data_IF_187965678233
#
_entry.id   IF_187965678233
#
_cell.length_a   1.000
_cell.length_b   1.000
_cell.length_c   1.000
_cell.angle_alpha   90.00
_cell.angle_beta   90.00
_cell.angle_gamma   90.00
#
_symmetry.space_group_name_H-M   'P 1'
#
loop_
_entity.id
_entity.type
_entity.pdbx_description
1 polymer ?
#
# COMPACT_ATOMS: atom_id res chain seq x y z
N UNK A 1 7.55 -22.74 -14.37
CA UNK A 1 5.91 -22.94 -14.01
C UNK A 1 5.53 -21.82 -14.51
N UNK A 2 4.53 -21.47 -15.49
CA UNK A 2 3.45 -20.25 -15.71
C UNK A 2 2.68 -19.97 -15.02
N UNK A 3 2.67 -19.64 -13.64
CA UNK A 3 1.82 -18.93 -12.54
C UNK A 3 0.91 -18.28 -13.24
N UNK A 4 -0.48 -18.43 -13.26
CA UNK A 4 -1.83 -17.70 -13.98
C UNK A 4 -2.01 -16.44 -12.31
N UNK A 5 -1.83 -15.12 -12.98
CA UNK A 5 -2.00 -14.04 -12.52
C UNK A 5 -3.45 -13.95 -12.77
N UNK A 6 -4.53 -13.77 -12.39
CA UNK A 6 -5.75 -13.37 -13.01
C UNK A 6 -6.05 -11.66 -13.24
N UNK A 7 -7.02 -11.23 -14.15
CA UNK A 7 -7.34 -10.00 -15.24
C UNK A 7 -6.82 -8.95 -13.67
N UNK A 8 -7.11 -9.17 -12.80
CA UNK A 8 -7.54 -8.39 -11.45
C UNK A 8 -6.76 -8.28 -10.31
N UNK A 9 -5.62 -9.00 -10.33
CA UNK A 9 -4.80 -9.08 -9.52
C UNK A 9 -3.04 -9.28 -10.26
N UNK A 10 -2.50 -8.68 -10.00
CA UNK A 10 -1.08 -8.88 -10.01
C UNK A 10 0.03 -10.23 -9.10
N UNK A 11 -1.27 -10.86 -8.13
CA UNK A 11 -0.92 -11.47 -7.49
C UNK A 11 -1.03 -13.23 -7.80
N UNK A 12 0.12 -14.25 -8.10
CA UNK A 12 -0.50 -15.88 -7.90
C UNK A 12 -1.52 -16.68 -7.48
N UNK A 13 -1.85 -17.54 -8.14
CA UNK A 13 -2.82 -18.26 -7.01
C UNK A 13 -2.74 -18.78 -5.55
N UNK A 14 -3.29 -17.84 -4.96
CA UNK A 14 -2.97 -18.35 -3.07
C UNK A 14 -3.01 -19.63 -2.94
N UNK A 15 -4.41 -20.61 -3.76
CA UNK A 15 -4.44 -21.89 -3.70
C UNK A 15 -4.01 -22.79 -3.90
N UNK A 16 -2.40 -23.12 -3.88
CA UNK A 16 -2.01 -23.54 -4.09
C UNK A 16 -0.88 -24.80 -3.45
N UNK A 17 -0.31 -25.84 -3.46
CA UNK A 17 0.22 -26.79 -2.87
C UNK A 17 1.10 -26.17 -2.04
N UNK A 18 1.24 -26.93 -0.35
CA UNK A 18 2.96 -25.85 0.14
C UNK A 18 3.72 -26.19 -0.25
N UNK A 19 3.98 -27.42 -1.24
CA UNK A 19 5.30 -27.93 -1.98
C UNK A 19 5.40 -26.56 -3.11
N UNK A 20 4.34 -26.18 -3.71
CA UNK A 20 4.21 -24.69 -4.92
C UNK A 20 4.72 -23.34 -3.88
N UNK A 21 4.20 -23.60 -3.08
CA UNK A 21 4.19 -22.18 -2.06
C UNK A 21 5.86 -21.92 -1.37
N UNK A 22 6.22 -23.02 -1.77
CA UNK A 22 8.14 -23.22 -0.70
C UNK A 22 9.00 -23.07 -1.94
N UNK A 23 8.53 -23.42 -3.43
CA UNK A 23 9.34 -22.96 -4.52
C UNK A 23 9.47 -21.97 -4.71
N UNK A 24 11.06 -21.49 -5.11
CA UNK A 24 11.76 -20.15 -5.64
C UNK A 24 10.91 -19.43 -6.86
N UNK A 25 10.25 -19.84 -7.54
CA UNK A 25 9.29 -19.69 -9.12
C UNK A 25 8.24 -18.47 -8.01
N UNK A 26 7.45 -19.29 -7.26
CA UNK A 26 6.37 -18.95 -6.62
C UNK A 26 6.75 -17.98 -5.28
N UNK A 27 8.21 -17.76 -4.83
CA UNK A 27 8.39 -17.05 -4.04
C UNK A 27 8.53 -15.65 -5.00
N UNK A 28 9.18 -15.77 -6.23
CA UNK A 28 10.02 -14.70 -6.77
C UNK A 28 9.08 -14.17 -7.63
N UNK A 29 7.54 -15.06 -7.72
CA UNK A 29 6.25 -13.89 -8.25
C UNK A 29 5.27 -13.40 -7.27
N UNK A 30 5.20 -13.87 -6.15
CA UNK A 30 4.84 -13.34 -4.97
C UNK A 30 5.42 -11.65 -4.68
N UNK A 31 6.83 -11.57 -4.57
CA UNK A 31 7.90 -10.34 -4.45
C UNK A 31 7.43 -9.11 -5.46
N UNK A 32 7.43 -9.99 -6.86
CA UNK A 32 7.31 -9.06 -8.37
C UNK A 32 5.94 -8.52 -7.63
N UNK A 33 4.70 -8.93 -7.20
CA UNK A 33 3.55 -8.56 -6.99
C UNK A 33 3.01 -7.48 -6.26
N UNK A 34 4.44 -7.94 -4.78
CA UNK A 34 3.98 -7.07 -3.98
C UNK A 34 4.91 -5.56 -4.56
N UNK A 35 6.03 -5.77 -5.36
CA UNK A 35 6.45 -4.71 -5.95
C UNK A 35 5.87 -3.89 -6.14
N UNK A 36 4.80 -4.41 -7.31
CA UNK A 36 4.54 -3.43 -8.37
C UNK A 36 3.05 -2.94 -7.38
N UNK A 37 2.67 -3.73 -6.33
CA UNK A 37 1.66 -2.78 -5.57
C UNK A 37 1.92 -1.99 -4.88
N UNK A 38 3.23 -2.14 -4.05
CA UNK A 38 3.39 -0.94 -3.38
C UNK A 38 3.37 0.04 -3.32
N UNK A 39 4.83 -0.24 -5.16
CA UNK A 39 6.55 0.95 -5.44
C UNK A 39 5.51 1.72 -6.83
N UNK A 40 4.78 0.83 -7.27
CA UNK A 40 4.40 0.99 -8.92
C UNK A 40 3.92 2.16 -8.61
N UNK A 41 4.16 3.36 -9.57
CA UNK A 41 3.66 4.96 -9.67
C UNK A 41 3.18 5.01 -10.96
N UNK A 42 1.56 4.55 -11.04
CA UNK A 42 0.76 4.62 -12.33
C UNK A 42 0.36 6.53 -12.78
N UNK A 43 -0.10 6.88 -13.40
CA UNK A 43 -0.69 8.33 -13.60
C UNK A 43 -1.51 9.58 -12.64
N UNK A 44 -0.69 8.83 -10.98
CA UNK A 44 -1.91 9.44 -10.21
C UNK A 44 -0.64 9.92 -9.24
N UNK A 45 -1.09 10.64 -8.07
CA UNK A 45 -0.41 11.25 -6.77
C UNK A 45 0.52 10.23 -5.82
N UNK A 46 1.28 9.46 -6.10
CA UNK A 46 2.29 8.54 -6.05
C UNK A 46 1.79 7.29 -5.78
N UNK A 47 2.91 6.78 -5.44
CA UNK A 47 2.69 5.04 -5.11
C UNK A 47 2.17 4.71 -3.30
N UNK A 48 1.50 3.53 -3.42
CA UNK A 48 0.67 3.40 -1.81
C UNK A 48 2.20 3.28 -1.02
N UNK A 49 2.96 3.06 -1.15
CA UNK A 49 3.93 3.27 0.19
C UNK A 49 4.13 4.58 0.63
N UNK A 50 3.89 5.86 -0.46
CA UNK A 50 4.19 6.84 -0.78
C UNK A 50 3.15 7.76 0.35
N UNK A 51 1.55 6.93 0.02
CA UNK A 51 0.61 7.47 0.57
C UNK A 51 0.48 7.07 2.20
N UNK A 52 0.92 6.03 2.43
CA UNK A 52 0.60 5.21 3.82
C UNK A 52 1.60 6.15 4.53
N UNK A 53 2.61 6.18 3.74
CA UNK A 53 3.82 6.67 4.83
C UNK A 53 3.52 8.40 5.32
N UNK A 54 2.75 9.10 4.13
CA UNK A 54 2.33 10.34 4.55
C UNK A 54 0.95 10.57 5.41
N UNK A 55 -0.11 9.33 5.36
CA UNK A 55 -1.07 9.29 6.15
C UNK A 55 -0.35 8.65 7.43
N UNK A 56 0.63 7.98 7.79
CA UNK A 56 1.24 7.69 9.25
C UNK A 56 1.92 8.71 9.89
N UNK A 57 2.28 9.68 9.23
CA UNK A 57 3.07 10.57 9.78
C UNK A 57 2.19 11.92 9.83
N UNK A 58 1.09 12.12 9.48
CA UNK A 58 -0.33 13.43 9.87
C UNK A 58 -1.12 12.81 10.81
N UNK A 59 -1.07 11.46 10.98
CA UNK A 59 -2.04 10.87 11.96
C UNK A 59 -1.12 11.11 13.40
N UNK A 60 0.30 10.98 13.24
CA UNK A 60 1.37 10.98 14.23
C UNK A 60 1.35 12.34 14.74
N UNK A 61 1.39 13.30 13.68
CA UNK A 61 1.23 14.91 13.87
C UNK A 61 0.26 15.58 14.62
N UNK A 62 -1.04 14.47 14.26
CA UNK A 62 -2.49 14.83 15.07
C UNK A 62 -2.66 14.38 16.28
N UNK A 63 -1.96 13.46 16.59
CA UNK A 63 -2.21 13.14 18.06
C UNK A 63 -1.06 13.45 19.01
N UNK A 64 0.48 14.35 18.60
CA UNK A 64 0.90 15.15 19.11
C UNK A 64 0.53 16.44 19.32
N UNK A 65 -0.49 17.21 18.55
CA UNK A 65 -0.76 18.45 18.98
C UNK A 65 0.06 19.39 18.06
N UNK A 66 0.93 18.47 17.29
CA UNK A 66 1.81 19.00 15.93
C UNK A 66 0.88 19.34 14.58
N UNK A 67 0.16 20.04 14.25
CA UNK A 67 -0.38 20.07 12.95
C UNK A 67 -0.62 21.70 13.06
N UNK A 68 -0.63 21.77 11.59
CA UNK A 68 -0.22 23.07 11.08
C UNK A 68 -2.08 24.22 12.21
N UNK A 69 -1.28 25.27 12.28
CA UNK A 69 -2.66 25.95 12.68
C UNK A 69 -3.66 26.52 12.31
N UNK A 70 -3.61 26.06 10.37
CA UNK A 70 -4.77 26.31 9.57
C UNK A 70 -5.45 24.90 9.66
N UNK A 71 -5.14 24.16 9.51
CA UNK A 71 -5.38 22.46 9.46
C UNK A 71 -6.73 22.71 11.15
N UNK A 72 -6.01 23.34 12.30
CA UNK A 72 -6.40 23.73 13.68
C UNK A 72 -8.04 24.15 13.64
N UNK A 73 -7.72 25.45 12.86
CA UNK A 73 -8.89 26.02 12.26
C UNK A 73 -10.21 25.85 11.50
N UNK A 74 -9.50 25.23 10.25
CA UNK A 74 -10.50 24.57 9.69
C UNK A 74 -11.24 23.47 10.42
N UNK A 75 -10.70 22.22 11.30
CA UNK A 75 -11.16 21.32 12.09
C UNK A 75 -11.94 22.30 13.08
N UNK A 76 -11.75 23.39 13.70
CA UNK A 76 -13.07 23.86 14.98
C UNK A 76 -14.07 24.45 14.10
N UNK A 77 -13.64 25.00 12.85
CA UNK A 77 -14.66 26.16 12.59
C UNK A 77 -16.15 24.83 12.00
N UNK A 78 -15.63 23.63 11.82
CA UNK A 78 -16.77 22.55 10.85
C UNK A 78 -17.63 22.12 12.61
N UNK A 79 -16.87 22.53 13.66
CA UNK A 79 -17.85 22.39 14.86
C UNK A 79 -19.06 23.84 15.43
N UNK A 80 -18.65 24.75 15.02
CA UNK A 80 -18.59 26.29 15.86
C UNK A 80 -20.11 26.37 14.85
#
# INVERSE_FOLDING_TARGET
MKIQTNTDSSFPNQVVSDEVKASYDYGLQVSRAIEQEWFNQGRGNGNRYLNNWNSFHTLRLYARGEQSVQKYKDELSING
#
